data_IF_126531699519
#
_entry.id   IF_126531699519
#
_cell.length_a   1.000
_cell.length_b   1.000
_cell.length_c   1.000
_cell.angle_alpha   90.00
_cell.angle_beta   90.00
_cell.angle_gamma   90.00
#
_symmetry.space_group_name_H-M   'P 1'
#
loop_
_entity.id
_entity.type
_entity.pdbx_description
1 polymer ?
#
# COMPACT_ATOMS: atom_id res chain seq x y z
N UNK A 1 -16.24 8.93 13.29
CA UNK A 1 -14.62 8.70 13.81
C UNK A 1 -13.77 8.25 12.62
N UNK A 2 -13.00 8.50 12.42
CA UNK A 2 -12.01 8.00 11.44
C UNK A 2 -11.87 6.51 11.88
N UNK A 3 -11.63 5.46 10.52
CA UNK A 3 -11.85 4.06 10.95
C UNK A 3 -10.28 4.15 10.58
N UNK A 4 -9.42 3.52 11.15
CA UNK A 4 -8.27 2.98 11.00
C UNK A 4 -7.82 1.42 10.05
N UNK A 5 -7.36 0.94 9.47
CA UNK A 5 -6.97 0.18 8.88
C UNK A 5 -5.54 -0.39 9.38
N UNK A 6 -5.46 -1.46 10.76
CA UNK A 6 -4.16 -2.13 10.96
C UNK A 6 -3.93 -2.66 9.68
N UNK A 7 -2.78 -3.01 9.52
CA UNK A 7 -1.83 -3.74 8.44
C UNK A 7 -0.54 -4.31 8.88
N UNK A 8 -0.44 -5.88 8.72
CA UNK A 8 1.14 -6.56 8.76
C UNK A 8 1.69 -7.07 7.81
N UNK A 9 2.97 -6.47 7.27
CA UNK A 9 3.71 -7.14 6.62
C UNK A 9 4.95 -7.75 7.23
N UNK A 10 5.05 -9.07 6.74
CA UNK A 10 6.39 -9.91 7.10
C UNK A 10 7.44 -9.43 5.99
N UNK A 11 8.47 -9.18 5.79
CA UNK A 11 9.32 -9.06 4.47
C UNK A 11 10.19 -10.46 4.63
N UNK A 12 10.43 -10.74 3.50
CA UNK A 12 11.80 -11.67 3.19
C UNK A 12 12.52 -12.04 4.31
N UNK A 13 12.98 -11.03 5.06
CA UNK A 13 13.97 -11.37 5.90
C UNK A 13 13.28 -11.53 7.43
N UNK A 14 12.04 -11.96 6.80
CA UNK A 14 11.00 -12.00 8.36
C UNK A 14 11.39 -10.47 9.76
N UNK A 15 11.30 -9.96 9.15
CA UNK A 15 11.16 -8.38 9.86
C UNK A 15 9.54 -8.20 9.67
N UNK A 16 9.04 -7.48 10.72
CA UNK A 16 7.60 -7.66 10.55
C UNK A 16 7.14 -5.93 10.92
N UNK A 17 6.72 -5.08 10.06
CA UNK A 17 6.32 -3.98 9.79
C UNK A 17 4.90 -4.42 9.80
N UNK A 18 4.67 -3.23 10.77
CA UNK A 18 3.28 -2.94 11.07
C UNK A 18 2.68 -1.56 11.20
N UNK A 19 1.53 -1.33 10.11
CA UNK A 19 0.91 -0.28 9.95
C UNK A 19 -0.57 -0.12 10.22
N UNK A 20 -0.69 1.09 10.39
CA UNK A 20 -2.33 1.56 11.08
C UNK A 20 -2.27 2.46 9.65
N UNK A 21 -3.05 2.12 8.82
CA UNK A 21 -3.75 3.13 7.53
C UNK A 21 -5.09 4.09 7.47
N UNK A 22 -5.39 5.30 7.84
CA UNK A 22 -6.48 5.78 8.10
C UNK A 22 -7.46 5.85 6.91
N UNK A 23 -8.41 5.32 6.87
CA UNK A 23 -9.43 5.03 5.78
C UNK A 23 -10.22 6.70 5.65
N UNK A 24 -10.58 6.61 3.85
CA UNK A 24 -11.30 7.61 3.49
C UNK A 24 -12.45 7.21 4.10
N UNK A 25 -13.37 8.55 4.11
CA UNK A 25 -14.75 8.66 4.51
C UNK A 25 -15.62 7.64 3.52
N UNK A 26 -14.97 7.80 2.08
CA UNK A 26 -15.64 7.25 1.37
C UNK A 26 -15.38 5.42 1.14
N UNK A 27 -14.72 5.17 1.96
CA UNK A 27 -14.30 3.76 1.75
C UNK A 27 -15.02 2.75 2.79
N UNK A 28 -16.33 2.15 1.90
CA UNK A 28 -16.63 0.90 2.09
C UNK A 28 -17.06 -0.02 2.97
N UNK A 29 -15.24 -0.89 2.64
CA UNK A 29 -15.01 -1.55 3.53
C UNK A 29 -13.86 -1.93 3.83
N UNK A 30 -13.45 -1.75 5.13
CA UNK A 30 -11.75 -2.17 5.24
C UNK A 30 -10.98 -3.01 4.84
N UNK A 31 -11.93 -4.40 5.41
CA UNK A 31 -11.83 -5.89 5.16
C UNK A 31 -11.58 -6.17 3.31
N UNK A 32 -12.13 -5.51 2.21
CA UNK A 32 -11.86 -5.98 0.79
C UNK A 32 -10.69 -4.76 0.57
N UNK A 33 -10.29 -3.37 1.37
CA UNK A 33 -9.35 -2.97 1.03
C UNK A 33 -7.75 -3.72 1.68
N UNK A 34 -7.86 -4.05 2.55
CA UNK A 34 -6.90 -5.19 3.26
C UNK A 34 -6.51 -6.57 2.20
N UNK A 35 -8.20 -7.15 1.79
CA UNK A 35 -7.95 -8.10 0.89
C UNK A 35 -7.25 -7.44 -0.51
N UNK A 36 -7.66 -6.16 -1.03
CA UNK A 36 -6.98 -6.23 -2.31
C UNK A 36 -5.71 -5.82 -2.08
N UNK A 37 -5.09 -5.17 -0.93
CA UNK A 37 -4.21 -4.60 -0.71
C UNK A 37 -3.17 -5.54 -0.94
N UNK A 38 -2.99 -6.84 -0.10
CA UNK A 38 -3.01 -8.07 0.14
C UNK A 38 -2.63 -8.42 -1.56
N UNK A 39 -3.60 -8.81 -2.20
CA UNK A 39 -3.36 -9.55 -3.47
C UNK A 39 -2.76 -8.27 -4.50
N UNK A 40 -2.89 -7.13 -4.43
CA UNK A 40 -1.66 -6.32 -5.56
C UNK A 40 -0.14 -6.49 -4.97
N UNK A 41 -0.27 -6.77 -3.67
CA UNK A 41 1.54 -6.69 -3.14
C UNK A 41 1.94 -7.89 -3.55
N UNK A 42 1.23 -9.36 -3.29
CA UNK A 42 1.52 -10.72 -3.69
C UNK A 42 1.42 -10.99 -4.78
N UNK A 43 0.57 -10.25 -5.89
CA UNK A 43 0.91 -10.32 -7.59
C UNK A 43 2.26 -9.78 -7.72
N UNK A 44 2.64 -8.57 -7.18
CA UNK A 44 3.58 -7.77 -7.81
C UNK A 44 4.77 -8.67 -7.20
N UNK A 45 5.08 -9.49 -5.89
CA UNK A 45 6.11 -10.06 -5.73
C UNK A 45 6.04 -11.26 -6.50
N UNK A 46 5.05 -12.24 -6.92
CA UNK A 46 5.26 -13.07 -7.88
C UNK A 46 6.19 -12.75 -9.28
N UNK A 47 5.06 -11.20 -9.81
CA UNK A 47 5.78 -10.99 -11.35
C UNK A 47 7.53 -10.45 -10.94
N UNK A 48 7.80 -10.11 -9.81
CA UNK A 48 9.05 -9.77 -9.45
C UNK A 48 10.18 -10.61 -9.20
N UNK A 49 9.84 -11.71 -8.92
CA UNK A 49 10.32 -13.28 -9.21
C UNK A 49 10.37 -13.50 -10.85
N UNK A 50 10.02 -13.69 -11.73
CA UNK A 50 9.77 -13.72 -12.83
C UNK A 50 10.40 -12.70 -13.78
N UNK A 51 10.50 -11.02 -13.42
CA UNK A 51 10.95 -10.35 -14.48
C UNK A 51 12.54 -10.48 -14.10
N UNK A 52 12.84 -10.42 -13.15
CA UNK A 52 14.62 -10.58 -12.45
C UNK A 52 14.54 -9.42 -11.59
N UNK A 53 15.73 -8.97 -12.58
CA UNK A 53 16.48 -7.56 -11.59
C UNK A 53 15.70 -6.38 -11.93
N UNK A 54 14.94 -6.26 -11.19
CA UNK A 54 13.99 -4.88 -11.25
C UNK A 54 14.33 -4.26 -9.62
N UNK A 55 14.57 -2.81 -10.36
CA UNK A 55 14.77 -2.04 -9.34
C UNK A 55 13.73 -1.82 -7.97
N UNK A 56 13.92 -1.42 -7.78
CA UNK A 56 12.74 -0.45 -6.50
C UNK A 56 11.91 0.83 -7.29
N UNK A 57 12.85 1.32 -8.02
CA UNK A 57 12.76 2.37 -8.45
C UNK A 57 11.42 1.81 -9.62
N UNK A 58 11.60 1.25 -10.07
CA UNK A 58 10.64 0.25 -11.22
C UNK A 58 9.16 0.07 -10.37
N UNK A 59 9.38 -0.85 -9.63
CA UNK A 59 8.01 -0.57 -8.88
C UNK A 59 7.33 0.43 -8.28
N UNK A 60 7.65 1.11 -7.22
CA UNK A 60 7.43 2.53 -7.22
C UNK A 60 6.92 3.05 -8.56
N UNK A 61 7.56 3.34 -9.06
CA UNK A 61 6.74 3.74 -11.24
C UNK A 61 5.45 3.49 -11.47
N UNK A 62 5.32 1.80 -11.56
CA UNK A 62 4.86 0.91 -12.20
C UNK A 62 3.30 1.59 -10.98
N UNK A 63 3.54 1.43 -9.53
CA UNK A 63 3.03 1.58 -8.93
C UNK A 63 1.79 3.19 -8.89
N UNK A 64 2.68 3.70 -9.15
CA UNK A 64 1.92 5.29 -9.26
C UNK A 64 1.27 6.09 -10.71
N UNK A 65 1.97 4.58 -11.51
CA UNK A 65 1.16 4.78 -13.00
C UNK A 65 -0.34 4.09 -13.06
N UNK A 66 0.10 3.04 -12.08
CA UNK A 66 -0.99 1.97 -12.01
C UNK A 66 -2.37 2.61 -11.23
N UNK A 67 -2.03 3.87 -10.02
CA UNK A 67 -3.06 4.82 -9.39
C UNK A 67 -3.11 5.63 -10.58
N UNK A 68 -2.99 5.95 -11.00
CA UNK A 68 -2.88 7.38 -12.53
C UNK A 68 -3.85 6.97 -13.50
N UNK A 69 -3.51 5.33 -13.67
CA UNK A 69 -4.75 5.01 -15.05
C UNK A 69 -5.91 4.73 -13.91
N UNK A 70 -5.98 4.34 -12.62
CA UNK A 70 -6.86 3.84 -12.58
C UNK A 70 -8.31 4.87 -12.13
N UNK A 71 -7.61 5.73 -11.28
CA UNK A 71 -8.17 7.39 -11.39
C UNK A 71 -8.95 8.12 -12.98
N UNK A 72 -7.98 7.71 -13.76
CA UNK A 72 -8.33 7.92 -15.42
C UNK A 72 -9.90 7.43 -15.37
N UNK A 73 -9.90 6.25 -14.80
CA UNK A 73 -11.13 5.08 -14.99
C UNK A 73 -12.42 5.25 -13.77
N UNK A 74 -12.29 6.91 -13.23
CA UNK A 74 -13.28 7.27 -13.09
C UNK A 74 -14.32 7.88 -13.50
N UNK A 75 -15.69 7.80 -13.39
CA UNK A 75 -16.44 8.50 -14.03
C UNK A 75 -16.80 9.73 -13.76
N UNK A 76 -16.07 10.62 -12.58
CA UNK A 76 -15.56 11.61 -12.09
C UNK A 76 -15.10 12.53 -13.18
N UNK A 77 -15.15 13.94 -12.99
CA UNK A 77 -14.52 14.92 -13.26
C UNK A 77 -12.71 14.46 -12.82
N UNK A 78 -12.28 14.68 -13.90
CA UNK A 78 -10.62 14.00 -13.94
C UNK A 78 -9.54 14.34 -12.73
N UNK A 79 -10.13 15.95 -12.19
CA UNK A 79 -9.59 16.76 -11.39
C UNK A 79 -9.79 16.64 -10.16
N UNK A 80 -11.26 15.45 -10.01
CA UNK A 80 -11.55 15.65 -8.32
C UNK A 80 -11.13 13.69 -8.24
N UNK A 81 -10.94 13.48 -9.31
CA UNK A 81 -10.23 12.07 -9.19
C UNK A 81 -8.95 12.18 -8.96
N UNK A 82 -8.34 13.04 -9.47
CA UNK A 82 -6.54 13.68 -9.39
C UNK A 82 -6.41 13.75 -7.92
N UNK A 83 -7.37 14.70 -6.94
CA UNK A 83 -7.61 15.30 -5.62
C UNK A 83 -7.36 13.92 -5.20
N UNK A 84 -8.66 13.00 -5.27
CA UNK A 84 -8.84 11.97 -4.05
C UNK A 84 -8.04 11.26 -4.09
N UNK A 85 -7.07 10.88 -5.13
CA UNK A 85 -5.87 9.91 -5.53
C UNK A 85 -4.64 10.28 -4.72
N UNK A 86 -4.08 12.05 -5.16
CA UNK A 86 -3.11 12.54 -4.58
C UNK A 86 -3.41 12.63 -3.00
N UNK A 87 -4.31 12.68 -2.34
CA UNK A 87 -4.69 12.64 -0.97
C UNK A 87 -5.01 11.20 -0.57
N UNK A 88 -5.12 10.22 -0.81
CA UNK A 88 -5.18 8.88 -0.51
C UNK A 88 -3.64 8.26 -0.59
N UNK A 89 -2.96 8.72 -1.45
CA UNK A 89 -1.70 8.07 -1.93
C UNK A 89 -0.60 9.32 -0.84
N UNK A 90 -0.85 10.31 -0.43
CA UNK A 90 0.10 11.12 0.43
C UNK A 90 -0.22 10.75 2.20
N UNK A 91 -1.83 10.40 2.25
CA UNK A 91 -2.22 9.99 3.59
C UNK A 91 -1.37 8.60 3.88
N UNK A 92 -1.36 7.41 3.04
CA UNK A 92 -1.01 6.12 3.09
C UNK A 92 0.64 6.53 3.13
N UNK A 93 1.22 7.26 2.62
CA UNK A 93 2.26 7.30 2.81
C UNK A 93 3.32 8.18 3.92
N UNK A 94 2.61 9.08 4.44
CA UNK A 94 2.41 9.06 6.30
C UNK A 94 2.08 8.94 7.18
N UNK A 95 1.24 8.17 7.21
CA UNK A 95 0.90 6.52 7.84
C UNK A 95 2.10 5.65 7.69
N UNK A 96 2.90 5.34 6.61
CA UNK A 96 3.99 4.72 7.13
C UNK A 96 4.69 5.15 7.01
N UNK A 97 5.29 5.99 7.27
CA UNK A 97 6.37 7.00 7.78
C UNK A 97 6.39 6.80 9.32
N UNK A 98 4.99 6.59 10.11
CA UNK A 98 4.59 6.09 11.70
C UNK A 98 4.58 4.41 12.12
N UNK A 99 5.10 3.77 10.89
CA UNK A 99 4.85 2.06 11.36
C UNK A 99 5.62 1.83 11.97
N UNK A 100 5.61 0.95 13.04
CA UNK A 100 6.14 -0.08 13.86
C UNK A 100 6.31 -0.62 13.44
N UNK A 101 8.44 -1.14 13.65
CA UNK A 101 8.86 -2.60 12.74
C UNK A 101 9.05 -2.91 13.72
N UNK A 102 8.74 -4.27 14.28
CA UNK A 102 9.22 -5.55 15.30
C UNK A 102 10.71 -6.21 14.47
N UNK A 103 11.69 -5.59 14.30
CA UNK A 103 13.04 -6.15 13.93
C UNK A 103 12.84 -8.28 15.26
N UNK A 104 12.22 -8.70 14.86
CA UNK A 104 11.89 -10.01 15.08
C UNK A 104 13.13 -10.45 16.26
N UNK A 105 12.80 -10.52 17.27
CA UNK A 105 13.84 -10.81 18.95
C UNK A 105 15.14 -11.60 18.17
N UNK A 106 16.25 -10.54 18.18
CA UNK A 106 17.23 -11.53 18.16
C UNK A 106 17.43 -12.39 19.71
N UNK A 107 17.02 -13.25 19.77
CA UNK A 107 17.53 -14.32 21.00
C UNK A 107 18.40 -14.76 20.55
N UNK A 108 19.98 -13.46 22.07
CA UNK A 108 20.64 -14.40 22.11
C UNK A 108 20.48 -15.44 23.45
N UNK A 109 20.96 -16.69 23.11
CA UNK A 109 20.75 -18.00 23.93
C UNK A 109 21.78 -18.33 23.31
#
# INVERSE_FOLDING_TARGET
MPQNLPYDVTTATGEKIAFEFPLHAETQSAMRVSQLLNAVLGSLDRELRVLGNTANGDVMQALAMALAVRTAMLHSPYAVGQQLATELAATALAAAANCERDEGAVGHG
#
